data_IF_463750604750
#
_entry.id   IF_463750604750
#
_cell.length_a   1.000
_cell.length_b   1.000
_cell.length_c   1.000
_cell.angle_alpha   90.00
_cell.angle_beta   90.00
_cell.angle_gamma   90.00
#
_symmetry.space_group_name_H-M   'P 1'
#
loop_
_entity.id
_entity.type
_entity.pdbx_description
1 polymer ?
#
# COMPACT_ATOMS: atom_id res chain seq x y z
N UNK A 1 40.72 -74.54 -32.99
CA UNK A 1 39.03 -74.10 -32.71
C UNK A 1 39.00 -74.19 -31.34
N UNK A 2 38.21 -73.59 -30.99
CA UNK A 2 38.16 -72.87 -29.46
C UNK A 2 38.69 -71.85 -28.66
N UNK A 3 38.18 -70.87 -28.57
CA UNK A 3 38.73 -69.67 -27.99
C UNK A 3 39.13 -69.88 -26.59
N UNK A 4 40.43 -69.15 -26.38
CA UNK A 4 40.61 -68.93 -24.98
C UNK A 4 40.70 -67.27 -25.08
N UNK A 5 39.77 -66.71 -23.49
CA UNK A 5 39.64 -65.16 -23.61
C UNK A 5 40.24 -64.93 -22.03
N UNK A 6 41.06 -64.16 -22.27
CA UNK A 6 41.58 -63.27 -20.89
C UNK A 6 41.33 -61.92 -21.14
N UNK A 7 41.01 -61.59 -20.14
CA UNK A 7 40.43 -59.85 -20.21
C UNK A 7 41.59 -58.73 -19.83
N UNK A 8 41.82 -58.10 -20.60
CA UNK A 8 42.99 -56.85 -19.80
C UNK A 8 42.12 -55.87 -19.33
N UNK A 9 42.13 -55.52 -18.70
CA UNK A 9 41.49 -54.05 -17.62
C UNK A 9 42.40 -52.81 -18.30
N UNK A 10 41.52 -52.02 -18.54
CA UNK A 10 42.12 -50.90 -18.55
C UNK A 10 41.64 -49.72 -17.48
N UNK A 11 41.73 -48.87 -16.80
CA UNK A 11 40.93 -47.92 -15.88
C UNK A 11 40.07 -46.98 -16.76
N UNK A 12 38.70 -46.76 -17.07
CA UNK A 12 38.37 -45.78 -17.71
C UNK A 12 38.13 -44.39 -16.33
N UNK A 13 38.77 -43.46 -17.04
CA UNK A 13 38.33 -42.33 -15.68
C UNK A 13 37.05 -41.93 -16.44
N UNK A 14 36.60 -41.47 -14.71
CA UNK A 14 34.99 -40.98 -15.24
C UNK A 14 35.33 -39.43 -16.23
N UNK A 15 34.02 -39.59 -17.04
CA UNK A 15 34.27 -38.32 -18.01
C UNK A 15 33.43 -37.59 -17.08
N UNK A 16 33.34 -36.06 -16.74
CA UNK A 16 33.31 -35.28 -16.16
C UNK A 16 31.79 -35.07 -16.84
N UNK A 17 30.50 -35.08 -16.01
CA UNK A 17 29.36 -34.97 -16.68
C UNK A 17 29.05 -33.56 -17.45
N UNK A 18 28.52 -33.47 -18.45
CA UNK A 18 28.50 -31.96 -19.39
C UNK A 18 27.28 -31.61 -18.15
N UNK A 19 28.02 -30.60 -17.44
CA UNK A 19 26.80 -29.90 -16.48
C UNK A 19 25.90 -29.10 -17.75
N UNK A 20 24.65 -29.45 -18.11
CA UNK A 20 23.53 -28.57 -18.87
C UNK A 20 24.34 -26.87 -18.23
N UNK A 21 24.87 -26.42 -19.16
CA UNK A 21 25.59 -24.99 -18.51
C UNK A 21 23.94 -23.92 -18.87
N UNK A 22 23.49 -23.75 -17.95
CA UNK A 22 22.79 -22.60 -18.13
C UNK A 22 23.21 -21.16 -18.59
N UNK A 23 22.99 -21.19 -19.88
CA UNK A 23 22.97 -19.88 -20.39
C UNK A 23 22.36 -18.92 -19.89
N UNK A 24 22.84 -18.56 -19.01
CA UNK A 24 22.56 -17.33 -18.57
C UNK A 24 23.28 -16.57 -19.35
N UNK A 25 22.60 -16.05 -20.72
CA UNK A 25 23.07 -15.18 -21.81
C UNK A 25 23.32 -13.84 -20.90
N UNK A 26 24.41 -13.32 -21.36
CA UNK A 26 24.63 -12.16 -21.27
C UNK A 26 24.62 -11.23 -20.60
N UNK A 27 25.09 -10.82 -19.19
CA UNK A 27 24.51 -10.01 -18.59
C UNK A 27 24.56 -8.05 -19.67
N UNK A 28 23.06 -7.96 -20.23
CA UNK A 28 22.97 -7.01 -20.61
C UNK A 28 22.96 -6.22 -18.62
N UNK A 29 23.55 -4.07 -18.90
CA UNK A 29 23.19 -3.58 -17.64
C UNK A 29 22.05 -3.97 -16.65
N UNK A 30 21.50 -4.32 -15.85
CA UNK A 30 20.66 -5.12 -15.67
C UNK A 30 19.68 -4.03 -14.66
N UNK A 31 18.45 -3.61 -15.51
CA UNK A 31 17.75 -2.46 -15.18
C UNK A 31 16.57 -3.53 -14.02
N UNK A 32 16.35 -2.43 -12.80
CA UNK A 32 15.75 -2.73 -11.79
C UNK A 32 14.30 -2.13 -11.72
N UNK A 33 13.79 -2.37 -10.94
CA UNK A 33 11.77 -2.43 -10.81
C UNK A 33 11.96 -2.16 -9.27
N UNK A 34 11.83 -1.00 -9.03
CA UNK A 34 10.71 -0.29 -7.15
C UNK A 34 9.53 -1.06 -7.57
N UNK A 35 9.44 -2.41 -6.78
CA UNK A 35 7.90 -2.56 -6.40
C UNK A 35 7.41 -1.47 -5.55
N UNK A 36 5.69 -1.34 -5.47
CA UNK A 36 4.98 -0.47 -4.67
C UNK A 36 5.27 -0.72 -3.48
N UNK A 37 5.91 -2.05 -3.05
CA UNK A 37 6.08 -2.55 -1.33
C UNK A 37 7.49 -1.96 -1.22
N UNK A 38 8.13 -1.65 -1.93
CA UNK A 38 9.76 -1.34 -1.59
C UNK A 38 10.59 -1.85 -2.08
N UNK A 39 10.08 -2.98 -2.54
CA UNK A 39 10.89 -4.45 -2.40
C UNK A 39 11.54 -3.48 -4.67
N UNK A 40 12.92 -4.06 -4.21
CA UNK A 40 13.58 -3.75 -5.57
C UNK A 40 13.80 -5.37 -6.34
N UNK A 41 13.50 -5.57 -7.70
CA UNK A 41 13.58 -6.90 -8.18
C UNK A 41 14.07 -6.84 -10.03
N UNK A 42 14.62 -7.72 -10.32
CA UNK A 42 15.16 -7.32 -12.07
C UNK A 42 14.04 -6.95 -12.97
N UNK A 43 13.96 -6.38 -13.78
CA UNK A 43 13.77 -5.90 -14.57
C UNK A 43 13.44 -7.09 -15.87
N UNK A 44 12.02 -7.35 -16.02
CA UNK A 44 11.50 -8.74 -17.02
C UNK A 44 10.62 -7.99 -18.21
N UNK A 45 11.13 -8.13 -19.31
CA UNK A 45 10.35 -7.38 -20.33
C UNK A 45 8.73 -8.28 -20.35
N UNK A 46 9.15 -9.62 -20.31
CA UNK A 46 8.07 -10.73 -20.68
C UNK A 46 7.24 -10.44 -19.55
N UNK A 47 6.91 -9.83 -18.78
CA UNK A 47 5.79 -9.43 -17.97
C UNK A 47 5.08 -8.00 -18.41
N UNK A 48 5.93 -7.81 -19.32
CA UNK A 48 5.02 -6.28 -19.95
C UNK A 48 3.59 -7.39 -20.67
N UNK A 49 4.82 -7.92 -21.46
CA UNK A 49 3.84 -8.64 -22.59
C UNK A 49 2.30 -9.36 -22.08
N UNK A 50 2.73 -10.41 -20.64
CA UNK A 50 1.92 -10.86 -20.14
C UNK A 50 0.77 -10.31 -19.88
N UNK A 51 0.94 -9.00 -19.26
CA UNK A 51 0.34 -7.63 -18.89
C UNK A 51 -0.74 -7.15 -19.70
N UNK A 52 0.01 -7.11 -20.93
CA UNK A 52 -0.77 -6.36 -22.06
C UNK A 52 -1.62 -7.76 -22.42
N UNK A 53 -1.50 -8.84 -22.81
CA UNK A 53 -2.09 -9.89 -23.42
C UNK A 53 -3.30 -10.35 -22.85
N UNK A 54 -3.23 -10.23 -21.43
CA UNK A 54 -4.26 -10.29 -20.03
C UNK A 54 -5.66 -8.76 -20.23
N UNK A 55 -5.11 -8.00 -20.49
CA UNK A 55 -5.90 -6.70 -21.00
C UNK A 55 -6.54 -6.97 -22.18
N UNK A 56 -5.50 -7.38 -23.39
CA UNK A 56 -6.66 -7.65 -24.37
C UNK A 56 -7.48 -8.39 -24.22
N UNK A 57 -7.03 -9.70 -23.61
CA UNK A 57 -7.95 -10.72 -23.62
C UNK A 57 -9.22 -10.23 -22.32
N UNK A 58 -9.41 -9.29 -21.67
CA UNK A 58 -10.44 -8.89 -20.79
C UNK A 58 -11.26 -8.06 -21.96
N UNK A 59 -10.88 -7.51 -22.83
CA UNK A 59 -11.64 -6.89 -23.49
C UNK A 59 -12.64 -7.62 -24.81
N UNK A 60 -11.51 -8.22 -25.39
CA UNK A 60 -11.81 -9.01 -26.49
C UNK A 60 -12.30 -10.26 -26.82
N UNK A 61 -12.31 -10.98 -25.26
CA UNK A 61 -12.89 -12.21 -24.93
C UNK A 61 -12.08 -13.45 -25.59
N UNK A 62 -12.22 -14.28 -25.68
CA UNK A 62 -11.62 -15.89 -25.60
C UNK A 62 -11.17 -15.92 -27.10
N UNK A 63 -12.04 -15.59 -28.05
CA UNK A 63 -11.32 -15.59 -29.38
C UNK A 63 -10.17 -14.63 -29.48
N UNK A 64 -9.41 -13.76 -28.65
CA UNK A 64 -8.05 -13.17 -28.95
C UNK A 64 -7.00 -14.31 -28.31
N UNK A 65 -7.10 -15.15 -27.54
CA UNK A 65 -6.47 -15.96 -27.23
C UNK A 65 -5.24 -16.60 -28.55
N UNK A 66 -6.36 -16.93 -29.59
CA UNK A 66 -5.68 -17.62 -30.16
C UNK A 66 -5.53 -16.82 -31.30
N UNK A 67 -5.42 -15.50 -31.50
CA UNK A 67 -5.60 -14.01 -32.79
C UNK A 67 -4.12 -13.78 -32.76
N UNK A 68 -3.11 -14.32 -33.96
CA UNK A 68 -1.56 -13.82 -34.41
C UNK A 68 -1.72 -12.29 -34.25
N UNK A 69 -2.84 -11.63 -34.71
CA UNK A 69 -3.01 -10.37 -34.93
C UNK A 69 -2.35 -9.37 -33.80
N UNK A 70 -3.57 -10.40 -32.44
CA UNK A 70 -3.08 -9.68 -31.37
C UNK A 70 -1.94 -9.97 -30.80
N UNK A 71 -1.30 -11.02 -30.99
CA UNK A 71 0.09 -11.68 -30.26
C UNK A 71 1.00 -10.41 -31.05
N UNK A 72 1.04 -9.74 -32.53
CA UNK A 72 2.00 -9.12 -32.92
C UNK A 72 1.88 -8.00 -32.43
N UNK A 73 0.33 -7.32 -32.41
CA UNK A 73 0.20 -6.25 -31.58
C UNK A 73 0.97 -6.11 -30.15
N UNK A 74 0.86 -6.86 -29.40
CA UNK A 74 1.26 -6.93 -28.18
C UNK A 74 2.51 -6.89 -28.14
N UNK A 75 3.52 -7.93 -28.96
CA UNK A 75 4.58 -8.12 -28.78
C UNK A 75 5.47 -6.26 -29.93
N UNK A 76 4.73 -5.80 -30.58
CA UNK A 76 5.49 -4.67 -30.94
C UNK A 76 4.80 -3.42 -29.42
N UNK A 77 3.94 -3.14 -28.90
CA UNK A 77 3.48 -2.60 -28.48
C UNK A 77 4.56 -2.94 -26.59
N UNK A 78 5.20 -4.06 -26.40
CA UNK A 78 5.84 -4.12 -25.01
C UNK A 78 7.18 -4.08 -25.70
N UNK A 79 7.56 -3.82 -26.98
CA UNK A 79 8.57 -3.57 -27.50
C UNK A 79 9.33 -1.94 -27.22
N UNK A 80 7.57 -1.04 -27.65
CA UNK A 80 7.73 0.23 -27.69
C UNK A 80 7.96 0.58 -26.00
N UNK A 81 7.14 0.35 -25.05
CA UNK A 81 7.35 0.28 -23.76
C UNK A 81 8.98 0.00 -22.73
N UNK A 82 9.00 -0.76 -23.47
CA UNK A 82 10.87 -1.50 -23.23
C UNK A 82 11.96 0.16 -23.71
N UNK A 83 11.57 0.00 -25.03
CA UNK A 83 12.48 1.13 -26.04
C UNK A 83 12.66 2.76 -24.88
N UNK A 84 10.83 3.05 -24.60
CA UNK A 84 10.56 4.05 -23.74
C UNK A 84 11.21 4.35 -22.29
N UNK A 85 11.15 3.15 -21.70
CA UNK A 85 11.74 3.41 -20.41
C UNK A 85 13.07 3.39 -20.40
N UNK A 86 13.98 2.70 -21.43
CA UNK A 86 15.47 2.82 -21.35
C UNK A 86 16.08 3.88 -21.79
N UNK A 87 15.64 4.89 -22.64
CA UNK A 87 16.06 5.93 -23.51
C UNK A 87 15.93 6.88 -22.52
N UNK A 88 15.11 6.74 -21.79
CA UNK A 88 15.38 8.28 -19.88
C UNK A 88 16.32 7.94 -19.63
N UNK A 89 17.53 6.99 -19.80
CA UNK A 89 18.77 7.10 -18.89
C UNK A 89 19.02 6.44 -17.57
N UNK A 90 17.43 6.00 -17.06
CA UNK A 90 18.04 5.24 -15.59
C UNK A 90 17.76 3.90 -15.89
N UNK A 91 18.64 3.14 -14.73
CA UNK A 91 18.84 1.61 -14.50
C UNK A 91 17.62 1.47 -13.57
N UNK A 92 16.97 1.94 -12.73
CA UNK A 92 15.74 1.80 -11.83
C UNK A 92 14.89 2.57 -12.10
N UNK A 93 13.44 1.77 -12.36
CA UNK A 93 12.28 2.42 -12.85
C UNK A 93 11.16 1.91 -11.40
N UNK A 94 10.61 3.12 -11.29
CA UNK A 94 9.47 2.66 -10.41
C UNK A 94 8.13 1.57 -11.32
N UNK A 95 7.32 1.09 -10.65
CA UNK A 95 6.30 -0.05 -11.12
C UNK A 95 5.30 0.87 -11.83
N UNK A 96 5.09 2.19 -11.37
CA UNK A 96 4.33 3.05 -12.01
C UNK A 96 4.27 3.62 -12.67
N UNK A 97 6.24 3.48 -13.35
CA UNK A 97 6.27 4.49 -14.43
C UNK A 97 6.45 3.62 -15.69
N UNK A 98 6.40 2.36 -15.40
CA UNK A 98 6.01 0.90 -16.65
C UNK A 98 4.66 1.07 -16.76
N UNK A 99 3.84 1.55 -15.89
CA UNK A 99 2.12 1.36 -15.85
C UNK A 99 1.85 2.86 -16.68
N UNK A 100 2.24 3.58 -16.43
CA UNK A 100 1.98 5.09 -17.55
C UNK A 100 2.92 4.87 -18.79
N UNK A 101 3.82 4.26 -18.60
CA UNK A 101 4.07 3.90 -20.21
C UNK A 101 3.79 2.77 -20.93
N UNK A 102 2.89 1.40 -20.34
CA UNK A 102 2.05 0.89 -21.08
C UNK A 102 0.69 1.52 -21.25
N UNK A 103 0.53 2.54 -20.45
CA UNK A 103 -1.04 3.22 -20.95
C UNK A 103 -0.82 3.89 -22.27
N UNK A 104 0.57 5.33 -22.10
CA UNK A 104 0.84 6.01 -23.07
C UNK A 104 0.81 4.72 -24.51
N UNK A 105 1.67 3.39 -24.55
CA UNK A 105 1.53 2.93 -25.50
C UNK A 105 0.34 2.34 -26.33
N UNK A 106 -0.58 1.94 -24.96
CA UNK A 106 -1.68 1.64 -25.70
C UNK A 106 -2.50 2.54 -26.27
N UNK A 107 -2.37 4.07 -25.72
CA UNK A 107 -3.38 5.73 -26.35
C UNK A 107 -2.80 5.90 -27.42
N UNK A 108 -1.61 5.46 -27.75
CA UNK A 108 -0.56 5.53 -28.77
C UNK A 108 -1.00 4.34 -30.14
N UNK A 109 -1.22 4.18 -29.66
CA UNK A 109 -1.45 2.31 -30.74
C UNK A 109 -2.71 2.24 -31.30
N UNK A 110 -3.79 3.53 -30.74
CA UNK A 110 -5.35 3.46 -30.92
C UNK A 110 -6.46 2.71 -30.08
N UNK A 111 -5.62 1.67 -28.98
CA UNK A 111 -6.06 1.03 -28.49
C UNK A 111 -6.84 1.71 -27.18
N UNK A 112 -7.82 2.51 -27.56
CA UNK A 112 -8.39 2.87 -26.57
C UNK A 112 -9.66 2.34 -25.34
N UNK A 113 -9.70 1.20 -26.33
CA UNK A 113 -10.84 0.95 -25.27
C UNK A 113 -9.72 -0.44 -24.07
N UNK A 114 -9.24 -0.77 -24.46
CA UNK A 114 -8.08 -1.84 -23.69
C UNK A 114 -7.48 -0.62 -22.98
N UNK A 115 -6.83 0.58 -22.97
CA UNK A 115 -6.30 1.49 -22.42
C UNK A 115 -7.51 2.10 -21.13
N UNK A 116 -8.85 2.27 -21.54
CA UNK A 116 -9.63 2.34 -20.73
C UNK A 116 -9.63 1.24 -19.35
N UNK A 117 -9.83 -0.06 -20.12
CA UNK A 117 -10.40 -1.22 -19.12
C UNK A 117 -8.64 -1.01 -18.41
N UNK A 118 -7.97 -1.33 -18.68
CA UNK A 118 -6.70 -1.61 -17.83
C UNK A 118 -6.30 -0.60 -16.97
N UNK A 119 -6.57 1.27 -17.08
CA UNK A 119 -6.86 2.26 -16.32
C UNK A 119 -8.18 1.47 -15.11
N UNK A 120 -9.33 1.20 -15.22
CA UNK A 120 -10.28 0.91 -14.61
C UNK A 120 -9.61 -0.84 -13.43
N UNK A 121 -8.81 -1.29 -14.58
CA UNK A 121 -8.45 -2.57 -13.41
C UNK A 121 -7.24 -2.22 -12.88
N UNK A 122 -6.31 -1.49 -13.17
CA UNK A 122 -5.28 -0.73 -12.30
C UNK A 122 -6.12 0.04 -10.89
N UNK A 123 -7.06 0.83 -11.23
CA UNK A 123 -7.62 1.57 -9.99
C UNK A 123 -8.71 0.45 -9.22
N UNK A 124 -8.92 -0.57 -9.50
CA UNK A 124 -10.00 -1.25 -9.02
C UNK A 124 -8.88 -2.35 -7.86
N UNK A 125 -7.55 -2.70 -8.63
CA UNK A 125 -6.97 -3.81 -7.86
C UNK A 125 -6.02 -2.79 -7.19
N UNK A 126 -5.88 -1.22 -7.10
CA UNK A 126 -5.72 -0.31 -6.16
C UNK A 126 -6.47 -0.10 -4.63
N UNK A 127 -7.73 -0.34 -4.88
CA UNK A 127 -8.62 -0.33 -4.23
C UNK A 127 -9.03 -1.03 -3.13
N UNK A 128 -8.77 -2.59 -3.76
CA UNK A 128 -8.82 -3.96 -3.56
C UNK A 128 -7.82 -4.08 -2.62
N UNK A 129 -6.36 -3.72 -2.87
CA UNK A 129 -5.35 -3.27 -1.70
C UNK A 129 -5.47 -2.45 -0.75
N UNK A 130 -6.00 -1.17 -1.09
CA UNK A 130 -6.48 -0.11 -0.12
C UNK A 130 -7.29 -0.99 0.93
N UNK A 131 -8.43 -1.63 0.42
CA UNK A 131 -9.19 -2.60 1.12
C UNK A 131 -8.25 -3.87 1.90
N UNK A 132 -7.86 -4.76 0.99
CA UNK A 132 -6.73 -5.77 1.68
C UNK A 132 -5.99 -5.52 2.73
N UNK A 133 -5.48 -3.99 2.84
CA UNK A 133 -4.52 -3.49 3.60
C UNK A 133 -4.84 -3.16 5.04
N UNK A 134 -6.11 -3.44 5.44
CA UNK A 134 -6.43 -3.95 6.44
C UNK A 134 -6.61 -5.42 7.33
N UNK A 135 -5.27 -4.95 8.22
CA UNK A 135 -5.00 -4.47 8.93
C UNK A 135 -3.07 -4.11 9.35
N UNK A 136 -2.22 -3.48 8.90
CA UNK A 136 -1.17 -3.88 9.47
C UNK A 136 -1.65 -3.33 11.24
N UNK A 137 -1.35 -3.92 12.01
CA UNK A 137 -1.38 -3.71 13.77
C UNK A 137 -0.77 -2.55 13.47
N UNK A 138 -1.29 -1.27 13.60
CA UNK A 138 -0.43 -0.06 13.66
C UNK A 138 0.30 -0.20 15.33
N UNK A 139 1.33 0.76 14.64
CA UNK A 139 2.37 0.76 15.95
C UNK A 139 1.46 1.17 17.38
N UNK A 140 0.94 0.75 17.87
CA UNK A 140 0.21 1.34 18.91
C UNK A 140 1.05 2.45 19.79
N UNK A 141 1.20 3.76 19.41
CA UNK A 141 1.26 4.78 19.93
C UNK A 141 1.39 4.97 21.74
N UNK A 142 2.13 5.47 21.90
CA UNK A 142 2.60 5.64 23.81
C UNK A 142 2.27 7.16 24.11
N UNK A 143 1.85 6.99 25.38
CA UNK A 143 1.67 8.69 25.64
C UNK A 143 2.64 8.25 26.76
N UNK A 144 3.23 9.51 27.14
CA UNK A 144 4.07 9.67 28.65
C UNK A 144 2.99 10.54 29.77
N UNK A 145 2.77 9.67 30.79
CA UNK A 145 2.26 9.81 31.35
C UNK A 145 2.67 10.93 32.75
N UNK A 146 1.65 11.28 33.89
CA UNK A 146 2.28 11.93 34.32
C UNK A 146 3.59 12.04 35.29
N UNK A 147 4.07 10.34 35.40
CA UNK A 147 5.09 10.11 36.13
C UNK A 147 6.31 9.82 35.37
N UNK A 148 5.80 9.96 33.69
CA UNK A 148 7.34 10.20 32.90
C UNK A 148 6.48 8.66 32.32
N UNK A 149 6.19 7.77 32.92
CA UNK A 149 6.37 6.36 31.91
C UNK A 149 5.44 6.30 30.94
N UNK A 150 5.94 5.39 29.66
CA UNK A 150 5.48 5.29 28.66
C UNK A 150 4.05 4.03 28.44
N UNK A 151 2.98 4.94 28.38
CA UNK A 151 1.81 3.80 28.43
C UNK A 151 1.07 3.39 26.91
N UNK A 152 0.79 2.82 26.62
CA UNK A 152 0.10 2.26 25.47
C UNK A 152 -1.27 3.05 25.29
N UNK A 153 -1.19 4.04 24.36
CA UNK A 153 -2.64 5.02 23.68
C UNK A 153 -3.79 4.49 23.81
N UNK A 154 -4.99 5.00 25.06
CA UNK A 154 -5.88 4.45 24.80
C UNK A 154 -7.28 4.48 23.62
N UNK A 155 -6.82 4.25 22.54
CA UNK A 155 -7.59 4.69 21.57
C UNK A 155 -9.34 4.07 21.64
N UNK A 156 -9.36 3.42 22.48
CA UNK A 156 -11.06 3.38 22.53
C UNK A 156 -11.59 4.39 23.08
N UNK A 157 -10.80 4.91 24.52
CA UNK A 157 -11.56 5.94 24.73
C UNK A 157 -11.67 7.39 24.04
N UNK A 158 -10.51 7.79 23.49
CA UNK A 158 -10.34 9.01 22.48
C UNK A 158 -11.59 8.31 21.20
N UNK A 159 -11.54 7.42 20.78
CA UNK A 159 -13.11 7.37 19.81
C UNK A 159 -14.21 7.15 20.58
N UNK A 160 -14.99 6.74 21.81
CA UNK A 160 -16.09 7.18 22.90
C UNK A 160 -16.12 8.31 23.10
N UNK A 161 -14.90 9.12 23.25
CA UNK A 161 -15.32 10.52 23.61
C UNK A 161 -15.22 11.57 22.49
N UNK A 162 -14.90 11.27 21.30
CA UNK A 162 -14.78 11.78 19.85
C UNK A 162 -16.60 11.74 19.33
N UNK A 163 -16.88 10.26 19.83
CA UNK A 163 -18.50 9.82 19.18
C UNK A 163 -19.55 10.62 19.69
N UNK A 164 -19.53 10.66 21.42
CA UNK A 164 -20.14 11.47 22.37
C UNK A 164 -20.27 12.57 22.09
N UNK A 165 -19.26 12.95 21.40
CA UNK A 165 -18.99 14.84 20.88
C UNK A 165 -19.60 15.10 19.50
N UNK A 166 -19.79 14.54 18.87
CA UNK A 166 -20.36 14.41 17.46
C UNK A 166 -22.16 13.83 17.87
N UNK A 167 -22.36 13.40 18.95
CA UNK A 167 -23.82 12.93 18.80
C UNK A 167 -25.14 13.83 19.12
N UNK A 168 -25.93 13.44 17.99
CA UNK A 168 -27.07 14.52 17.97
C UNK A 168 -26.67 15.90 17.28
N UNK A 169 -25.73 15.48 16.60
CA UNK A 169 -25.42 16.84 15.72
C UNK A 169 -25.56 16.64 14.24
N UNK A 170 -26.01 17.95 13.32
CA UNK A 170 -26.00 17.46 11.92
C UNK A 170 -24.70 17.51 10.84
N UNK A 171 -24.91 16.68 10.11
CA UNK A 171 -23.35 17.28 9.15
C UNK A 171 -22.01 17.12 9.60
N UNK A 172 -21.66 16.43 10.71
CA UNK A 172 -20.64 16.47 11.58
C UNK A 172 -20.34 14.65 10.85
N UNK A 173 -19.21 14.52 10.67
CA UNK A 173 -18.37 12.91 10.81
C UNK A 173 -17.66 12.70 12.12
N UNK A 174 -17.77 11.64 12.67
CA UNK A 174 -16.91 11.26 13.89
C UNK A 174 -15.53 10.97 13.41
N UNK A 175 -15.30 10.00 12.02
CA UNK A 175 -14.56 9.50 11.06
C UNK A 175 -13.60 10.52 10.66
N UNK A 176 -14.26 12.18 10.44
CA UNK A 176 -13.34 13.08 10.15
C UNK A 176 -12.48 13.55 11.00
N UNK A 177 -12.62 13.76 12.41
CA UNK A 177 -12.81 14.40 13.59
C UNK A 177 -11.39 12.89 14.26
N UNK A 178 -11.84 11.67 13.76
CA UNK A 178 -10.80 11.20 14.61
C UNK A 178 -9.92 10.56 13.98
N UNK A 179 -9.90 10.63 12.41
CA UNK A 179 -8.79 10.83 11.85
C UNK A 179 -7.90 12.59 11.21
N UNK A 180 -8.36 13.02 11.60
CA UNK A 180 -7.57 14.54 11.80
C UNK A 180 -7.13 14.40 13.16
N UNK A 181 -7.60 13.66 14.32
CA UNK A 181 -6.26 14.28 15.47
C UNK A 181 -6.27 12.75 15.46
N UNK A 182 -5.66 11.64 15.06
CA UNK A 182 -4.65 10.58 14.85
C UNK A 182 -3.42 11.35 13.97
N UNK A 183 -3.87 12.19 12.71
CA UNK A 183 -2.46 12.80 11.91
C UNK A 183 -1.35 13.66 13.01
N UNK A 184 -2.53 14.11 14.22
CA UNK A 184 -1.97 15.50 15.14
C UNK A 184 -1.00 14.43 15.84
N UNK A 185 -1.14 13.24 16.52
CA UNK A 185 -0.72 12.04 17.48
C UNK A 185 0.55 11.81 17.47
N UNK A 186 1.56 11.95 17.97
CA UNK A 186 2.75 11.16 17.58
C UNK A 186 3.46 10.38 19.47
N UNK A 187 4.32 9.55 18.80
CA UNK A 187 5.20 8.47 20.55
C UNK A 187 5.53 9.17 21.15
N UNK A 188 4.57 9.31 22.32
CA UNK A 188 5.50 9.77 23.66
C UNK A 188 4.89 11.28 23.76
N UNK A 189 3.36 11.16 23.28
CA UNK A 189 2.63 12.71 23.51
C UNK A 189 2.11 12.49 25.23
N UNK A 190 1.79 13.33 25.14
CA UNK A 190 1.50 13.81 26.74
C UNK A 190 0.24 13.55 26.75
N UNK A 191 -0.32 13.50 28.33
CA UNK A 191 -1.66 13.26 28.39
C UNK A 191 -2.38 14.77 28.43
N UNK A 192 -2.27 15.48 28.60
CA UNK A 192 -2.49 17.31 28.32
C UNK A 192 -2.27 17.25 26.58
N UNK A 193 -1.19 16.73 25.84
CA UNK A 193 -1.69 17.39 24.33
C UNK A 193 -2.47 16.51 23.90
N UNK A 194 -2.65 14.88 24.57
CA UNK A 194 -3.76 14.10 24.25
C UNK A 194 -4.72 14.61 24.15
N UNK A 195 -5.12 15.22 25.31
CA UNK A 195 -6.21 16.31 25.43
C UNK A 195 -6.75 17.58 24.86
N UNK A 196 -6.02 17.72 24.28
CA UNK A 196 -6.09 19.21 23.68
C UNK A 196 -6.18 19.11 21.67
N UNK A 197 -5.18 17.39 21.40
CA UNK A 197 -5.47 17.39 20.16
C UNK A 197 -7.15 16.93 19.43
N UNK A 198 -7.95 16.85 19.86
CA UNK A 198 -9.00 16.59 19.56
C UNK A 198 -9.91 17.95 19.09
N UNK A 199 -9.63 18.50 19.91
CA UNK A 199 -10.54 20.04 20.03
C UNK A 199 -9.82 20.79 19.11
N UNK A 200 -8.30 20.66 19.02
CA UNK A 200 -7.74 21.23 17.49
C UNK A 200 -7.71 20.46 16.31
N UNK A 201 -8.33 19.34 16.08
CA UNK A 201 -8.60 19.01 15.02
C UNK A 201 -9.94 19.26 14.87
N UNK A 202 -10.96 19.26 15.80
CA UNK A 202 -12.47 19.58 15.58
C UNK A 202 -12.39 21.07 14.85
N UNK A 203 -11.72 22.02 15.59
CA UNK A 203 -11.43 23.53 15.26
C UNK A 203 -11.46 23.89 13.83
N UNK A 204 -10.34 22.84 13.28
CA UNK A 204 -10.03 22.93 11.94
C UNK A 204 -10.79 22.42 10.70
N UNK A 205 -12.02 21.96 11.55
CA UNK A 205 -13.10 21.43 10.65
C UNK A 205 -14.33 22.44 10.76
N UNK A 206 -14.21 23.80 11.38
CA UNK A 206 -15.38 24.65 11.46
C UNK A 206 -15.42 25.31 10.36
N UNK A 207 -14.13 25.44 9.65
CA UNK A 207 -14.44 26.17 8.29
C UNK A 207 -15.48 25.41 7.12
N UNK A 208 -15.41 24.40 7.24
CA UNK A 208 -16.08 23.05 6.51
C UNK A 208 -17.45 23.14 6.84
N UNK A 209 -17.96 23.05 8.06
CA UNK A 209 -19.29 22.60 8.97
C UNK A 209 -18.89 23.41 10.08
N UNK A 210 -20.43 24.64 10.68
CA UNK A 210 -20.12 25.39 11.60
C UNK A 210 -20.35 24.54 13.03
N UNK A 211 -21.08 23.17 12.83
CA UNK A 211 -21.35 22.16 13.78
C UNK A 211 -20.66 21.85 14.50
N UNK A 212 -19.25 21.70 14.06
CA UNK A 212 -18.10 20.66 14.48
C UNK A 212 -17.50 22.08 15.52
N UNK A 213 -18.18 23.58 15.41
CA UNK A 213 -18.06 24.58 16.69
C UNK A 213 -18.42 23.95 17.98
N UNK A 214 -19.81 23.18 17.80
CA UNK A 214 -20.20 22.13 19.34
C UNK A 214 -19.34 21.63 19.25
N UNK A 215 -18.70 20.59 18.38
CA UNK A 215 -18.07 18.72 18.47
C UNK A 215 -16.67 19.57 19.43
N UNK A 216 -16.17 20.64 19.10
CA UNK A 216 -14.82 21.43 19.84
C UNK A 216 -15.34 21.67 21.40
N UNK A 217 -16.21 22.39 21.59
CA UNK A 217 -16.97 22.71 22.78
C UNK A 217 -16.90 21.42 23.63
N UNK A 218 -17.59 20.13 23.70
CA UNK A 218 -17.90 18.97 24.29
C UNK A 218 -16.76 18.46 24.49
N UNK A 219 -15.61 18.30 23.43
CA UNK A 219 -14.26 18.28 23.90
C UNK A 219 -13.72 18.82 24.76
N UNK A 220 -13.67 19.54 24.54
CA UNK A 220 -13.12 20.99 25.86
C UNK A 220 -13.67 20.41 26.76
N UNK A 221 -14.88 19.98 27.21
CA UNK A 221 -15.81 19.65 28.28
C UNK A 221 -14.90 18.52 29.21
N UNK A 222 -14.93 17.43 28.22
CA UNK A 222 -14.17 16.49 28.49
C UNK A 222 -12.77 16.89 29.28
N UNK A 223 -12.19 17.84 28.55
CA UNK A 223 -10.86 17.96 29.48
C UNK A 223 -11.03 18.39 30.42
N UNK A 224 -11.93 19.39 30.50
CA UNK A 224 -12.43 20.28 31.81
C UNK A 224 -12.93 18.92 33.05
N UNK A 225 -13.70 18.02 32.34
CA UNK A 225 -14.36 17.17 33.49
C UNK A 225 -13.26 16.39 33.90
N UNK A 226 -12.44 15.99 32.94
CA UNK A 226 -11.11 14.89 34.07
C UNK A 226 -10.49 16.24 35.07
N UNK A 227 -10.17 17.28 34.84
CA UNK A 227 -9.73 18.09 35.64
C UNK A 227 -10.29 17.84 37.02
N UNK A 228 -11.66 18.10 36.69
CA UNK A 228 -12.26 18.76 38.20
C UNK A 228 -12.59 17.29 38.32
N UNK A 229 -12.49 15.98 38.11
CA UNK A 229 -12.29 14.64 38.60
C UNK A 229 -11.60 14.43 39.46
N UNK A 230 -10.34 14.43 38.60
CA UNK A 230 -8.93 13.96 39.26
C UNK A 230 -8.77 15.13 40.18
N UNK A 231 -9.00 16.20 40.82
CA UNK A 231 -8.28 17.09 41.58
C UNK A 231 -9.79 16.47 42.70
N UNK A 232 -10.77 16.53 42.37
CA UNK A 232 -12.03 15.74 43.61
C UNK A 232 -11.41 14.19 44.26
N UNK A 233 -11.03 13.39 43.05
CA UNK A 233 -11.08 11.88 43.95
C UNK A 233 -9.44 12.32 44.15
N UNK A 234 -8.82 13.25 44.29
CA UNK A 234 -7.38 12.92 44.56
C UNK A 234 -6.32 11.37 43.47
N UNK A 235 -7.11 11.03 43.02
CA UNK A 235 -6.39 10.15 41.59
C UNK A 235 -6.60 10.22 40.07
N UNK A 236 -6.16 10.03 38.93
CA UNK A 236 -6.61 10.27 37.95
C UNK A 236 -8.25 9.60 37.43
N UNK A 237 -8.92 10.98 37.44
CA UNK A 237 -10.33 10.08 37.09
C UNK A 237 -10.60 10.44 35.60
N UNK A 238 -11.20 9.93 34.53
CA UNK A 238 -11.21 10.30 33.14
C UNK A 238 -12.40 9.69 33.09
N UNK A 239 -13.56 9.64 33.77
CA UNK A 239 -15.11 9.21 33.09
C UNK A 239 -15.34 10.51 31.85
N UNK A 240 -16.21 9.38 31.08
CA UNK A 240 -16.90 10.32 29.64
C UNK A 240 -18.33 10.82 30.19
N UNK A 241 -18.75 11.15 29.50
CA UNK A 241 -19.80 12.02 29.23
C UNK A 241 -21.07 11.18 29.05
N UNK A 242 -21.00 9.76 28.64
CA UNK A 242 -22.13 8.65 28.79
C UNK A 242 -21.83 7.81 30.10
N UNK A 243 -20.50 8.07 30.95
CA UNK A 243 -20.34 7.61 32.07
C UNK A 243 -20.87 7.95 33.24
N UNK A 244 -21.10 9.70 33.11
CA UNK A 244 -21.67 10.28 34.32
C UNK A 244 -23.22 10.58 34.08
N UNK A 245 -23.89 9.95 33.22
CA UNK A 245 -25.51 10.33 32.88
C UNK A 245 -26.47 8.91 33.72
#
# INVERSE_FOLDING_TARGET
MSLQIEPVASPVRPVPGRAVSEQHAASEPGFQVIRRNGTVSPFDATKISVALAKAFLAVEGGSAAASRRIHDSVAELAEQIVSGLTRRGGRTFHIEDIQDQAELALMRGGHHKVARAYVLYREERARERAKAAAAPVAPSLRMTAADGTLVPLDTRRLEAVVREACEGLADVSQEAVAGETRRNLYDGISVDELGLAPILAARTLIETEPNYAKVSARLLLDKLRREALTFLSGHADAATQGEMA
#
